data_IF_155638759298
#
_entry.id   IF_155638759298
#
_cell.length_a   1.000
_cell.length_b   1.000
_cell.length_c   1.000
_cell.angle_alpha   90.00
_cell.angle_beta   90.00
_cell.angle_gamma   90.00
#
_symmetry.space_group_name_H-M   'P 1'
#
loop_
_entity.id
_entity.type
_entity.pdbx_description
1 polymer ?
#
# COMPACT_ATOMS: atom_id res chain seq x y z
N UNK A 1 -5.02 1.40 23.51
CA UNK A 1 -5.63 0.50 21.69
C UNK A 1 -4.16 -0.20 21.55
N UNK A 2 -4.16 -1.22 20.98
CA UNK A 2 -3.07 -1.89 20.32
C UNK A 2 -3.48 -1.75 18.64
N UNK A 3 -2.67 -0.92 17.95
CA UNK A 3 -2.57 -0.83 16.96
C UNK A 3 -1.99 -1.77 16.14
N UNK A 4 -2.34 -2.75 15.10
CA UNK A 4 -2.04 -3.98 14.43
C UNK A 4 -1.61 -3.71 13.35
N UNK A 5 -0.08 -3.15 13.02
CA UNK A 5 0.34 -2.95 11.41
C UNK A 5 0.37 -4.17 10.52
N UNK A 6 0.39 -3.98 9.39
CA UNK A 6 0.65 -5.53 8.17
C UNK A 6 1.95 -4.82 7.85
N UNK A 7 2.48 -5.49 7.50
CA UNK A 7 3.90 -5.57 6.43
C UNK A 7 3.39 -4.22 5.05
N UNK A 8 4.15 -3.64 4.56
CA UNK A 8 3.90 -2.53 3.30
C UNK A 8 3.48 -3.12 2.04
N UNK A 9 2.54 -3.04 0.64
CA UNK A 9 2.10 -3.07 0.34
C UNK A 9 2.42 -2.81 -0.81
N UNK A 10 3.08 -3.32 -2.30
CA UNK A 10 2.71 -2.37 -3.54
C UNK A 10 1.75 -2.91 -4.08
N UNK A 11 1.06 -1.68 -4.76
CA UNK A 11 -0.22 -1.90 -5.88
C UNK A 11 0.47 -1.98 -7.03
N UNK A 12 0.37 -3.55 -7.75
CA UNK A 12 0.57 -3.85 -8.86
C UNK A 12 -0.57 -3.33 -10.01
N UNK A 13 -1.78 -3.49 -9.66
CA UNK A 13 -2.50 -3.21 -10.27
C UNK A 13 -3.82 -2.52 -9.42
N UNK A 14 -4.40 -2.28 -10.45
CA UNK A 14 -6.14 -1.69 -9.81
C UNK A 14 -6.77 -2.37 -10.88
N UNK A 15 -7.31 -3.56 -10.47
CA UNK A 15 -8.62 -4.21 -11.47
C UNK A 15 -9.47 -3.79 -11.84
N UNK A 16 -10.30 -2.72 -11.12
CA UNK A 16 -11.59 -1.95 -11.88
C UNK A 16 -11.65 -0.47 -11.23
N UNK A 17 -12.16 0.13 -12.12
CA UNK A 17 -12.18 1.51 -11.56
C UNK A 17 -13.01 1.58 -10.57
N UNK A 18 -13.30 2.75 -9.59
CA UNK A 18 -14.13 2.60 -8.06
C UNK A 18 -14.61 3.92 -8.12
N UNK A 19 -15.70 3.97 -8.20
CA UNK A 19 -16.29 5.71 -7.72
C UNK A 19 -16.16 6.14 -6.52
N UNK A 20 -15.58 5.04 -5.51
CA UNK A 20 -15.29 5.09 -4.39
C UNK A 20 -14.32 6.13 -3.99
N UNK A 21 -14.68 7.48 -3.49
CA UNK A 21 -13.31 8.62 -3.52
C UNK A 21 -12.33 8.10 -2.91
N UNK A 22 -12.39 7.43 -1.92
CA UNK A 22 -11.25 7.25 -0.89
C UNK A 22 -10.34 6.00 -1.72
N UNK A 23 -11.17 5.52 -2.49
CA UNK A 23 -9.85 4.52 -3.32
C UNK A 23 -10.06 4.77 -4.59
N UNK A 24 -10.43 5.86 -5.38
CA UNK A 24 -10.11 6.23 -7.14
C UNK A 24 -8.57 6.87 -7.53
N UNK A 25 -8.44 7.28 -6.44
CA UNK A 25 -6.70 8.32 -6.41
C UNK A 25 -5.73 6.93 -6.43
N UNK A 26 -5.91 5.78 -5.67
CA UNK A 26 -4.95 4.80 -5.82
C UNK A 26 -4.57 4.22 -6.98
N UNK A 27 -3.20 4.37 -7.55
CA UNK A 27 -2.71 4.03 -8.55
C UNK A 27 -1.46 2.67 -8.71
N UNK A 28 -1.51 2.16 -9.67
CA UNK A 28 0.20 1.17 -9.49
C UNK A 28 1.33 1.60 -9.22
N UNK A 29 1.99 1.29 -8.50
CA UNK A 29 3.64 1.76 -7.86
C UNK A 29 3.25 2.44 -6.70
N UNK A 30 1.91 2.80 -5.89
CA UNK A 30 1.78 3.26 -4.90
C UNK A 30 1.80 2.09 -3.71
N UNK A 31 2.00 2.63 -2.58
CA UNK A 31 2.83 1.67 -1.33
C UNK A 31 1.94 1.82 -0.14
N UNK A 32 1.26 1.34 0.19
CA UNK A 32 -0.32 1.34 0.92
C UNK A 32 0.30 -0.10 2.31
N UNK A 33 -0.26 0.28 3.61
CA UNK A 33 -0.30 -0.65 4.39
C UNK A 33 -1.42 -0.46 5.61
N UNK A 34 -2.04 -1.59 6.10
CA UNK A 34 -3.22 -1.80 6.64
C UNK A 34 -2.87 -1.37 8.35
N UNK A 35 -3.79 -1.44 9.32
CA UNK A 35 -3.69 -1.25 10.73
C UNK A 35 -5.28 -1.35 11.09
N UNK A 36 -5.05 -2.66 11.86
CA UNK A 36 -6.73 -2.96 12.28
C UNK A 36 -7.02 -2.36 14.12
N UNK A 37 -7.79 -1.55 14.46
CA UNK A 37 -8.53 -0.96 15.74
C UNK A 37 -9.23 -2.17 16.15
N UNK A 38 -9.08 -2.47 17.36
CA UNK A 38 -10.34 -3.40 18.05
C UNK A 38 -10.99 -2.23 19.14
N UNK A 39 -12.71 -2.28 18.76
CA UNK A 39 -13.33 -1.57 19.35
C UNK A 39 -14.08 -2.37 20.03
N UNK A 40 -14.44 -2.33 21.59
CA UNK A 40 -15.73 -2.85 22.31
C UNK A 40 -17.26 -2.31 21.18
N UNK A 41 -17.80 -3.21 21.33
CA UNK A 41 -18.83 -3.29 20.51
C UNK A 41 -20.14 -2.74 21.58
N UNK A 42 -20.47 -1.61 21.35
CA UNK A 42 -21.92 -1.55 22.46
C UNK A 42 -22.78 -2.19 22.47
N UNK A 43 -23.12 -2.09 24.43
CA UNK A 43 -24.21 -3.62 24.77
C UNK A 43 -24.93 -4.02 23.69
N UNK A 44 -25.59 -3.73 22.64
CA UNK A 44 -26.92 -3.77 21.91
C UNK A 44 -26.96 -5.11 21.10
N UNK A 45 -25.48 -5.72 20.56
CA UNK A 45 -25.64 -6.95 19.49
C UNK A 45 -25.58 -8.37 19.84
N UNK A 46 -26.45 -8.57 19.53
CA UNK A 46 -26.78 -10.13 20.19
C UNK A 46 -25.39 -11.40 19.03
N UNK A 47 -24.32 -10.80 19.12
CA UNK A 47 -23.22 -11.49 18.47
C UNK A 47 -22.03 -10.83 18.16
N UNK A 48 -20.93 -10.92 19.05
CA UNK A 48 -19.66 -10.71 18.90
C UNK A 48 -19.41 -9.35 20.31
N UNK A 49 -18.45 -9.79 21.18
CA UNK A 49 -18.08 -8.45 22.15
C UNK A 49 -16.77 -7.37 21.49
N UNK A 50 -16.53 -7.76 20.16
CA UNK A 50 -15.63 -6.64 19.43
C UNK A 50 -15.99 -6.56 17.96
N UNK A 51 -15.67 -4.93 17.65
CA UNK A 51 -15.92 -4.71 16.23
C UNK A 51 -13.88 -4.62 15.80
N UNK A 52 -13.62 -5.03 14.29
CA UNK A 52 -12.83 -4.48 14.23
C UNK A 52 -12.84 -3.86 12.77
N UNK A 53 -12.30 -2.86 13.13
CA UNK A 53 -11.94 -1.58 12.35
C UNK A 53 -10.73 -1.83 11.46
N UNK A 54 -11.00 -1.86 9.50
CA UNK A 54 -9.55 -1.95 9.13
C UNK A 54 -9.50 -0.94 8.78
N UNK A 55 -8.57 -0.18 8.91
CA UNK A 55 -7.80 1.40 8.06
C UNK A 55 -6.88 0.94 7.34
N UNK A 56 -7.07 1.15 5.57
CA UNK A 56 -5.59 1.05 4.72
C UNK A 56 -4.93 2.82 4.78
N UNK A 57 -3.87 2.94 4.90
CA UNK A 57 -3.29 3.89 4.75
C UNK A 57 -1.84 4.19 3.61
N UNK A 58 -2.39 5.18 2.47
CA UNK A 58 -1.48 5.31 1.27
C UNK A 58 -0.44 6.37 1.69
N UNK A 59 0.88 5.80 1.36
CA UNK A 59 1.90 6.21 2.18
C UNK A 59 2.28 7.96 0.83
N UNK A 60 2.09 7.61 -0.60
CA UNK A 60 2.39 8.26 -1.39
C UNK A 60 1.28 9.63 -1.26
N UNK A 61 0.20 9.73 -1.30
CA UNK A 61 -0.86 10.90 -0.93
C UNK A 61 -1.18 11.13 0.41
N UNK A 62 -1.03 10.42 1.05
CA UNK A 62 -1.00 10.45 2.63
C UNK A 62 -2.52 10.65 3.32
N UNK A 63 -3.28 9.41 2.53
CA UNK A 63 -4.36 9.37 2.79
C UNK A 63 -5.23 7.94 3.29
N UNK A 64 -5.91 8.12 4.25
CA UNK A 64 -6.82 6.89 5.44
C UNK A 64 -7.70 6.63 4.84
N UNK A 65 -7.59 5.26 4.95
CA UNK A 65 -9.44 4.21 4.60
C UNK A 65 -9.99 3.58 5.54
N UNK A 66 -10.92 3.67 6.35
CA UNK A 66 -11.31 2.84 7.31
C UNK A 66 -12.71 2.36 7.38
N UNK A 67 -12.71 0.74 6.97
CA UNK A 67 -13.77 0.23 6.68
C UNK A 67 -13.85 -0.83 8.27
N UNK A 68 -15.26 -1.72 7.51
CA UNK A 68 -15.23 -3.07 8.27
C UNK A 68 -14.26 -4.04 8.05
N UNK A 69 -14.02 -4.96 8.60
CA UNK A 69 -12.89 -5.37 8.04
C UNK A 69 -13.14 -6.70 7.26
N UNK A 70 -14.68 -6.86 7.07
CA UNK A 70 -15.58 -7.44 5.51
C UNK A 70 -15.30 -6.55 4.41
N UNK A 71 -15.63 -5.66 4.54
CA UNK A 71 -15.51 -4.70 3.36
C UNK A 71 -14.33 -4.26 3.04
N UNK A 72 -13.11 -3.84 3.49
CA UNK A 72 -12.02 -3.68 3.38
C UNK A 72 -11.80 -5.48 2.60
N UNK A 73 -11.88 -6.33 2.86
CA UNK A 73 -11.47 -7.74 2.52
C UNK A 73 -11.85 -8.00 1.10
N UNK A 74 -12.72 -7.48 1.18
CA UNK A 74 -13.85 -7.92 0.01
C UNK A 74 -13.69 -6.72 -1.05
N UNK A 75 -13.24 -5.40 -0.58
CA UNK A 75 -12.63 -4.32 -1.56
C UNK A 75 -10.98 -4.82 -1.96
N UNK A 76 -10.22 -5.07 -1.05
CA UNK A 76 -9.16 -5.32 -1.26
C UNK A 76 -9.15 -6.17 -2.72
N UNK A 77 -9.45 -7.58 -2.26
CA UNK A 77 -9.76 -8.90 -3.31
C UNK A 77 -9.90 -8.39 -4.58
N UNK A 78 -11.04 -7.46 -4.63
CA UNK A 78 -11.54 -7.31 -6.17
C UNK A 78 -10.92 -6.51 -6.66
N UNK A 79 -10.51 -4.86 -6.16
CA UNK A 79 -9.72 -3.78 -6.88
C UNK A 79 -8.14 -3.74 -6.97
N UNK A 80 -7.67 -4.52 -5.83
CA UNK A 80 -6.21 -4.62 -6.24
C UNK A 80 -5.24 -6.09 -6.26
N UNK A 81 -4.18 -5.94 -7.26
CA UNK A 81 -3.45 -6.71 -7.01
C UNK A 81 -2.48 -6.20 -6.11
N UNK A 82 -2.03 -6.72 -4.83
CA UNK A 82 -0.89 -6.35 -3.83
C UNK A 82 0.06 -7.07 -3.58
N UNK A 83 1.07 -6.82 -3.87
CA UNK A 83 2.80 -7.35 -3.66
C UNK A 83 2.96 -7.00 -2.41
N UNK A 84 3.41 -8.18 -1.26
CA UNK A 84 4.26 -7.73 -0.12
C UNK A 84 6.03 -7.17 -0.15
N UNK A 85 5.89 -5.84 0.39
CA UNK A 85 7.42 -6.00 0.57
C UNK A 85 8.24 -6.31 1.77
N UNK A 86 8.84 -7.24 1.15
CA UNK A 86 9.52 -8.04 2.04
C UNK A 86 10.91 -7.22 2.56
N UNK A 87 11.73 -6.78 2.37
CA UNK A 87 12.83 -5.61 2.56
C UNK A 87 12.31 -4.46 2.09
N UNK A 88 12.03 -3.47 2.98
CA UNK A 88 11.68 -2.31 2.67
C UNK A 88 13.08 -1.25 2.33
N UNK A 89 14.19 -1.97 3.33
CA UNK A 89 15.22 -0.63 2.99
C UNK A 89 15.98 -1.10 1.29
N UNK A 90 15.86 -2.61 0.79
CA UNK A 90 16.15 -2.59 -0.76
C UNK A 90 15.36 -2.19 -1.47
N UNK A 91 13.88 -2.12 -1.44
CA UNK A 91 13.07 -1.44 -1.85
C UNK A 91 12.98 -0.05 -2.07
N UNK A 92 13.33 0.74 -1.21
CA UNK A 92 14.08 2.20 -0.94
C UNK A 92 14.60 2.51 -1.63
N UNK A 93 16.23 1.85 -1.68
CA UNK A 93 17.05 1.98 -2.24
C UNK A 93 16.81 1.98 -4.03
N UNK A 94 16.15 1.17 -4.67
CA UNK A 94 16.00 0.29 -5.53
C UNK A 94 14.98 1.82 -6.42
N UNK A 95 14.02 2.21 -5.53
CA UNK A 95 13.23 3.06 -6.04
C UNK A 95 13.78 4.91 -6.02
N UNK A 96 14.90 5.13 -5.27
CA UNK A 96 15.67 5.94 -5.22
C UNK A 96 16.41 6.11 -6.52
N UNK A 97 17.13 4.54 -6.87
CA UNK A 97 17.82 4.44 -8.26
C UNK A 97 16.78 4.75 -9.47
N UNK A 98 15.62 4.27 -9.22
CA UNK A 98 14.90 4.63 -10.50
C UNK A 98 14.37 6.05 -10.42
N UNK A 99 14.64 6.61 -9.67
CA UNK A 99 14.23 8.35 -9.23
C UNK A 99 15.08 9.25 -9.74
N UNK A 100 16.35 8.66 -9.51
CA UNK A 100 17.60 9.63 -10.12
C UNK A 100 17.79 9.22 -11.45
N UNK A 101 17.62 8.19 -11.79
CA UNK A 101 17.98 7.35 -13.74
C UNK A 101 17.05 8.10 -14.41
N UNK A 102 15.65 8.40 -13.85
CA UNK A 102 14.63 8.88 -14.50
C UNK A 102 15.18 11.04 -14.84
N UNK A 103 15.89 11.16 -13.68
CA UNK A 103 15.86 12.64 -13.90
C UNK A 103 17.77 13.19 -14.80
N UNK A 104 18.42 11.66 -14.97
CA UNK A 104 19.38 11.73 -15.79
C UNK A 104 20.73 12.11 -15.02
N UNK A 105 20.72 11.82 -13.54
CA UNK A 105 21.80 11.87 -13.01
C UNK A 105 22.65 10.68 -13.32
N UNK A 106 22.82 9.54 -13.48
CA UNK A 106 23.29 8.36 -13.50
C UNK A 106 23.48 8.27 -14.72
N UNK A 107 24.51 8.55 -15.48
CA UNK A 107 25.14 8.24 -17.05
C UNK A 107 25.43 6.39 -16.67
N UNK A 108 24.92 5.74 -16.76
CA UNK A 108 26.02 4.33 -17.04
C UNK A 108 27.02 4.50 -17.57
N UNK A 109 28.23 4.54 -17.33
CA UNK A 109 29.41 4.70 -17.75
C UNK A 109 29.71 3.80 -18.60
N UNK A 110 29.70 4.59 -19.84
CA UNK A 110 30.30 3.98 -21.34
C UNK A 110 31.78 3.36 -20.95
N UNK A 111 31.58 2.06 -21.06
CA UNK A 111 33.31 1.70 -21.24
C UNK A 111 33.72 2.31 -22.40
N UNK A 112 34.14 2.80 -23.11
CA UNK A 112 35.52 2.78 -23.57
C UNK A 112 36.50 1.67 -23.87
N UNK A 113 36.26 1.16 -24.61
CA UNK A 113 37.07 -0.13 -25.01
C UNK A 113 38.31 1.00 -25.84
N UNK A 114 39.41 1.01 -25.08
CA UNK A 114 40.29 1.32 -25.78
C UNK A 114 41.27 -0.04 -26.00
N UNK A 115 40.36 -0.14 -27.11
CA UNK A 115 41.59 -0.99 -28.16
C UNK A 115 42.60 -0.11 -28.73
N UNK A 116 44.17 -0.27 -28.13
CA UNK A 116 45.58 -0.04 -28.85
C UNK A 116 46.48 -0.69 -28.34
#
# INVERSE_FOLDING_TARGET
MIPLRSPFYEVKAVLYDTKAAIFRDVRPGEVVYFTTILKHRGSNSRGGAYAADVSMFNIHNSSWVTKSQSEMANIVYKLFVLEEIKDWEAYKAEQNRKMWASIGVIQEGESHNEET
#
